data_IF_995595278070
#
_entry.id   IF_995595278070
#
_cell.length_a   1.000
_cell.length_b   1.000
_cell.length_c   1.000
_cell.angle_alpha   90.00
_cell.angle_beta   90.00
_cell.angle_gamma   90.00
#
_symmetry.space_group_name_H-M   'P 1'
#
loop_
_entity.id
_entity.type
_entity.pdbx_description
1 polymer ?
#
# COMPACT_ATOMS: atom_id res chain seq x y z
N UNK A 1 -4.94 -8.32 20.55
CA UNK A 1 -3.66 -7.37 19.07
C UNK A 1 -4.11 -7.53 17.59
N UNK A 2 -4.51 -6.83 16.94
CA UNK A 2 -5.02 -6.87 15.14
C UNK A 2 -3.35 -7.10 14.45
N UNK A 3 -3.91 -8.20 14.15
CA UNK A 3 -2.90 -8.81 12.91
C UNK A 3 -3.38 -8.27 11.46
N UNK A 4 -2.32 -7.95 10.51
CA UNK A 4 -3.06 -8.28 8.90
C UNK A 4 -2.09 -8.78 8.31
N UNK A 5 -2.10 -9.36 7.24
CA UNK A 5 -1.27 -9.99 6.44
C UNK A 5 -1.32 -9.34 5.11
N UNK A 6 0.12 -8.37 4.57
CA UNK A 6 0.34 -8.20 2.89
C UNK A 6 0.26 -9.46 1.84
N UNK A 7 -0.60 -9.98 1.23
CA UNK A 7 -0.41 -11.12 0.43
C UNK A 7 0.13 -10.12 -1.23
N UNK A 8 1.17 -10.18 -1.78
CA UNK A 8 1.58 -10.68 -3.14
C UNK A 8 2.74 -11.19 -3.38
N UNK A 9 2.82 -10.85 -4.79
CA UNK A 9 3.61 -12.03 -5.48
C UNK A 9 4.92 -11.75 -5.20
N UNK A 10 5.96 -11.50 -4.74
CA UNK A 10 6.97 -10.80 -3.97
C UNK A 10 7.27 -9.71 -3.73
N UNK A 11 8.37 -9.35 -2.86
CA UNK A 11 8.72 -7.70 -2.09
C UNK A 11 9.57 -7.38 -3.16
N UNK A 12 10.40 -7.70 -3.87
CA UNK A 12 11.16 -7.45 -4.43
C UNK A 12 10.53 -6.51 -6.54
N UNK A 13 9.18 -7.35 -6.21
CA UNK A 13 8.48 -7.14 -7.28
C UNK A 13 7.16 -5.64 -6.89
N UNK A 14 6.85 -6.19 -5.55
CA UNK A 14 5.96 -4.87 -5.07
C UNK A 14 6.57 -3.68 -4.80
N UNK A 15 8.03 -3.54 -4.05
CA UNK A 15 8.25 -2.23 -3.69
C UNK A 15 8.46 -1.06 -4.98
N UNK A 16 8.81 -2.07 -6.04
CA UNK A 16 9.31 -1.07 -7.17
C UNK A 16 7.77 -0.43 -7.57
N UNK A 17 7.24 -1.29 -7.95
CA UNK A 17 5.70 -1.27 -8.06
C UNK A 17 4.94 0.01 -7.68
N UNK A 18 5.09 -0.16 -6.21
CA UNK A 18 4.06 1.10 -5.33
C UNK A 18 5.19 2.11 -5.49
N UNK A 19 6.25 2.11 -5.81
CA UNK A 19 7.14 3.25 -6.00
C UNK A 19 6.75 4.32 -7.57
N UNK A 20 6.62 3.19 -7.90
CA UNK A 20 6.37 4.03 -9.99
C UNK A 20 4.67 3.77 -9.68
N UNK A 21 3.75 3.69 -8.87
CA UNK A 21 2.23 4.19 -9.10
C UNK A 21 2.44 5.33 -8.39
N UNK A 22 3.02 5.35 -6.77
CA UNK A 22 3.19 6.62 -6.07
C UNK A 22 3.49 7.74 -7.01
N UNK A 23 4.96 7.98 -7.63
CA UNK A 23 5.29 8.30 -9.03
C UNK A 23 4.18 9.38 -9.61
N UNK A 24 3.42 7.94 -10.39
CA UNK A 24 2.25 8.27 -11.73
C UNK A 24 1.18 9.33 -11.17
N UNK A 25 0.85 8.98 -9.32
CA UNK A 25 -0.25 9.98 -9.20
C UNK A 25 0.64 11.35 -8.82
N UNK A 26 1.50 11.54 -7.94
CA UNK A 26 2.03 12.71 -7.92
C UNK A 26 2.68 13.31 -9.15
N UNK A 27 2.73 12.81 -10.13
CA UNK A 27 2.49 13.06 -12.00
C UNK A 27 1.70 13.94 -12.40
N UNK A 28 0.60 13.27 -11.85
CA UNK A 28 -1.49 13.26 -12.22
C UNK A 28 -1.97 13.91 -11.21
N UNK A 29 -1.07 15.04 -10.08
CA UNK A 29 -0.93 16.66 -9.33
C UNK A 29 -1.86 16.14 -8.22
N UNK A 30 -1.94 14.32 -7.34
CA UNK A 30 -2.39 14.19 -6.09
C UNK A 30 -1.14 14.44 -5.80
N UNK A 31 -0.89 15.76 -5.28
CA UNK A 31 0.06 16.47 -4.31
C UNK A 31 -0.54 17.20 -3.38
N UNK A 32 0.45 17.15 -1.94
CA UNK A 32 0.63 17.97 -0.95
C UNK A 32 1.83 18.88 -0.65
N UNK A 33 2.03 19.84 -0.43
CA UNK A 33 3.52 20.45 0.30
C UNK A 33 3.94 19.58 0.54
N UNK A 34 5.33 19.94 0.90
CA UNK A 34 6.28 18.88 2.22
C UNK A 34 6.04 17.11 1.61
N UNK A 35 6.86 16.95 2.50
CA UNK A 35 6.90 15.42 2.85
C UNK A 35 5.70 14.53 3.33
N UNK A 36 5.47 13.64 2.24
CA UNK A 36 4.23 12.88 2.69
C UNK A 36 4.40 11.12 2.64
N UNK A 37 3.79 10.63 3.52
CA UNK A 37 3.50 9.20 3.23
C UNK A 37 2.97 8.52 2.38
N UNK A 38 2.37 7.57 1.58
CA UNK A 38 1.67 6.80 0.59
C UNK A 38 0.49 7.00 1.33
N UNK A 39 0.16 6.86 2.43
CA UNK A 39 -1.18 6.14 3.35
C UNK A 39 -1.42 7.85 3.91
N UNK A 40 -0.76 8.70 3.87
CA UNK A 40 -1.38 10.08 3.89
C UNK A 40 -1.66 10.79 3.15
N UNK A 41 -0.74 10.72 1.75
CA UNK A 41 -1.43 11.57 0.61
C UNK A 41 -2.64 10.88 0.03
N UNK A 42 -2.46 9.66 -0.19
CA UNK A 42 -3.35 8.19 -1.13
C UNK A 42 -4.52 7.40 -0.21
N UNK A 43 -4.24 7.40 1.24
CA UNK A 43 -4.95 6.92 1.82
C UNK A 43 -4.49 5.54 2.33
N UNK A 44 -5.54 4.70 3.17
CA UNK A 44 -4.75 3.21 3.95
C UNK A 44 -4.57 2.32 2.68
N UNK A 45 -5.73 2.52 1.88
CA UNK A 45 -5.64 1.16 0.69
C UNK A 45 -4.71 1.37 -0.41
N UNK A 46 -4.02 2.55 -0.50
CA UNK A 46 -3.02 2.89 -1.02
C UNK A 46 -1.99 1.41 -1.65
N UNK A 47 -1.70 0.34 -0.73
CA UNK A 47 -0.52 -0.94 -1.31
C UNK A 47 -1.80 -1.91 -2.19
N UNK A 48 -2.98 -1.57 -1.37
CA UNK A 48 -4.03 -2.76 -2.27
C UNK A 48 -3.93 -2.50 -4.09
N UNK A 49 -4.08 -1.38 -4.18
CA UNK A 49 -3.73 -0.28 -5.79
C UNK A 49 -2.77 -1.44 -6.39
N UNK A 50 -1.70 -1.52 -6.15
CA UNK A 50 -0.81 -2.31 -6.45
C UNK A 50 -1.04 -3.88 -7.05
N UNK A 51 -0.97 -4.21 -8.50
CA UNK A 51 -1.35 -5.36 -8.79
C UNK A 51 -0.92 -6.84 -8.19
N UNK A 52 -1.75 -7.91 -8.10
CA UNK A 52 -1.77 -8.96 -7.34
C UNK A 52 -1.65 -8.06 -5.97
N UNK A 53 -1.91 -7.08 -5.20
CA UNK A 53 -2.07 -7.22 -3.82
C UNK A 53 -3.24 -7.01 -2.84
N UNK A 54 -3.37 -7.72 -1.90
CA UNK A 54 -4.42 -7.86 -1.06
C UNK A 54 -4.16 -7.66 0.15
N UNK A 55 -4.31 -6.83 1.12
CA UNK A 55 -4.55 -7.10 2.59
C UNK A 55 -5.68 -7.75 3.57
N UNK A 56 -5.42 -8.98 4.28
CA UNK A 56 -6.31 -9.76 5.08
C UNK A 56 -6.06 -9.58 6.50
N UNK A 57 -7.12 -9.39 7.35
CA UNK A 57 -6.96 -9.27 8.34
C UNK A 57 -7.30 -11.00 8.90
N UNK A 58 -6.57 -10.84 10.04
CA UNK A 58 -6.58 -12.21 10.69
C UNK A 58 -6.93 -12.14 12.08
N UNK A 59 -8.29 -12.91 12.32
CA UNK A 59 -8.91 -12.93 13.01
C UNK A 59 -8.47 -13.97 14.08
N UNK A 60 -7.76 -14.36 15.41
CA UNK A 60 -7.01 -15.03 16.43
C UNK A 60 -8.18 -15.56 16.65
N UNK A 61 -9.06 -16.75 16.27
CA UNK A 61 -9.53 -17.28 17.18
C UNK A 61 -8.93 -17.78 18.42
N UNK A 62 -9.10 -17.51 19.80
CA UNK A 62 -8.97 -17.79 21.09
C UNK A 62 -9.32 -19.34 21.16
N UNK A 63 -8.58 -20.07 21.15
CA UNK A 63 -8.94 -21.71 21.32
C UNK A 63 -8.45 -21.67 23.00
#
# INVERSE_FOLDING_TARGET
>A
IVRSVLDTVNGYSFTPMAAAEAARRVLAGEVRPGFQTPMGLFGTGFAETIADTRITDIQTSQG
#
